data_IF_145696573899
#
_entry.id   IF_145696573899
#
_cell.length_a   1.000
_cell.length_b   1.000
_cell.length_c   1.000
_cell.angle_alpha   90.00
_cell.angle_beta   90.00
_cell.angle_gamma   90.00
#
_symmetry.space_group_name_H-M   'P 1'
#
loop_
_entity.id
_entity.type
_entity.pdbx_description
1 polymer ?
#
# COMPACT_ATOMS: atom_id res chain seq x y z
N UNK A 1 4.40 20.27 -9.86
CA UNK A 1 5.14 20.33 -7.74
C UNK A 1 4.67 21.28 -7.24
N UNK A 2 4.01 20.27 -6.01
CA UNK A 2 2.99 20.61 -5.04
C UNK A 2 4.11 22.11 -4.30
N UNK A 3 3.20 23.04 -4.43
CA UNK A 3 4.18 24.38 -3.63
C UNK A 3 3.48 24.75 -2.49
N UNK A 4 2.13 24.53 -1.96
CA UNK A 4 1.76 24.93 -0.35
C UNK A 4 1.72 23.72 0.27
N UNK A 5 1.90 24.05 1.56
CA UNK A 5 0.87 23.40 2.82
C UNK A 5 -0.09 22.75 2.83
N UNK A 6 -1.22 23.36 1.72
CA UNK A 6 -2.58 23.94 1.38
C UNK A 6 -2.47 22.06 0.44
N UNK A 7 -1.71 21.88 -0.56
CA UNK A 7 -1.62 21.13 -1.26
C UNK A 7 -1.48 19.32 -0.97
N UNK A 8 -0.35 19.52 0.31
CA UNK A 8 -0.04 18.05 0.88
C UNK A 8 -1.56 17.98 1.58
N UNK A 9 -2.02 18.67 2.33
CA UNK A 9 -3.24 18.57 3.55
C UNK A 9 -4.65 17.98 2.62
N UNK A 10 -4.95 18.58 1.35
CA UNK A 10 -5.84 18.17 0.41
C UNK A 10 -5.38 16.48 -0.31
N UNK A 11 -4.01 16.08 -0.20
CA UNK A 11 -3.60 15.17 -0.58
C UNK A 11 -4.16 13.76 0.41
N UNK A 12 -4.05 14.41 1.60
CA UNK A 12 -4.26 13.67 3.02
C UNK A 12 -2.88 13.44 3.49
N UNK A 13 -1.48 13.73 3.43
CA UNK A 13 -0.29 13.54 4.35
C UNK A 13 -0.81 14.06 5.50
N UNK A 14 -0.13 13.18 6.15
CA UNK A 14 0.15 13.47 7.57
C UNK A 14 1.12 14.78 8.47
N UNK A 15 0.34 15.66 9.21
CA UNK A 15 1.35 16.86 9.12
C UNK A 15 2.35 16.40 9.43
N UNK A 16 3.03 15.28 10.57
CA UNK A 16 3.94 15.16 11.00
C UNK A 16 5.22 15.06 10.46
N UNK A 17 4.09 14.15 8.90
CA UNK A 17 5.77 13.61 8.14
C UNK A 17 6.29 14.86 7.07
N UNK A 18 5.07 16.18 7.06
CA UNK A 18 5.34 16.85 6.42
C UNK A 18 6.19 17.86 7.61
N UNK A 19 6.03 18.08 8.47
CA UNK A 19 6.91 18.58 9.05
C UNK A 19 8.22 18.34 9.11
N UNK A 20 8.77 17.19 9.56
CA UNK A 20 9.59 16.60 9.89
C UNK A 20 10.72 16.53 8.43
N UNK A 21 9.25 16.72 7.52
CA UNK A 21 10.88 16.36 6.14
C UNK A 21 11.16 18.41 5.94
N UNK A 22 10.06 19.08 5.98
CA UNK A 22 10.28 20.29 6.38
C UNK A 22 11.62 20.69 6.80
N UNK A 23 11.53 20.47 8.22
CA UNK A 23 12.85 20.39 9.30
C UNK A 23 14.15 20.15 8.61
N UNK A 24 14.21 18.76 7.96
CA UNK A 24 15.56 18.51 7.44
C UNK A 24 15.59 18.91 6.02
N UNK A 25 15.28 20.04 5.45
CA UNK A 25 15.50 20.95 4.29
C UNK A 25 16.36 21.74 4.61
N UNK A 26 16.54 22.52 5.54
CA UNK A 26 17.36 23.43 6.12
C UNK A 26 18.17 22.89 7.07
N UNK A 27 18.12 21.97 7.74
CA UNK A 27 18.71 21.69 9.28
C UNK A 27 19.02 19.90 9.53
N UNK A 28 19.81 19.93 10.09
CA UNK A 28 20.77 18.60 10.30
C UNK A 28 20.84 17.95 11.73
N UNK A 29 20.12 17.34 12.24
CA UNK A 29 20.57 16.81 13.79
C UNK A 29 21.33 16.39 14.11
N UNK A 30 22.21 16.05 13.03
CA UNK A 30 23.45 15.54 13.28
C UNK A 30 23.75 14.03 13.70
N UNK A 31 23.04 13.04 12.78
CA UNK A 31 23.09 11.84 12.97
C UNK A 31 22.39 11.33 11.51
N UNK A 32 22.47 10.07 11.62
CA UNK A 32 21.82 8.91 10.11
C UNK A 32 20.39 8.87 10.26
N UNK A 33 19.91 9.24 11.58
CA UNK A 33 18.34 9.17 11.79
C UNK A 33 17.26 10.26 11.01
N UNK A 34 16.57 9.93 10.22
CA UNK A 34 15.79 11.13 9.32
C UNK A 34 14.18 11.07 9.65
N UNK A 35 13.55 9.88 11.01
CA UNK A 35 12.36 9.84 10.83
C UNK A 35 12.05 10.69 12.51
N UNK A 36 11.54 11.48 12.72
CA UNK A 36 11.25 12.09 14.18
C UNK A 36 10.20 12.40 14.77
N UNK A 37 9.73 11.88 15.78
CA UNK A 37 8.68 12.47 16.80
C UNK A 37 8.74 14.10 16.64
N UNK A 38 7.68 15.30 17.01
CA UNK A 38 7.50 16.59 16.95
C UNK A 38 8.53 17.05 17.70
N UNK A 39 8.16 16.26 19.31
CA UNK A 39 9.01 16.73 20.68
C UNK A 39 10.89 16.22 20.60
N UNK A 40 10.86 14.81 19.35
CA UNK A 40 11.98 14.92 19.44
C UNK A 40 12.89 15.70 18.91
N UNK A 41 12.21 16.13 17.23
CA UNK A 41 12.59 17.48 16.64
C UNK A 41 13.07 19.15 17.19
N UNK A 42 12.18 18.76 18.49
CA UNK A 42 12.12 20.62 19.25
C UNK A 42 13.06 19.88 20.09
N UNK A 43 13.89 18.80 21.09
CA UNK A 43 14.84 18.66 21.77
C UNK A 43 15.93 19.00 21.05
N UNK A 44 16.27 18.07 19.79
CA UNK A 44 17.75 18.27 18.77
C UNK A 44 17.83 19.57 18.24
N UNK A 45 16.84 20.32 17.90
CA UNK A 45 16.99 21.45 17.12
C UNK A 45 17.94 22.58 17.70
N UNK A 46 19.02 22.87 16.90
CA UNK A 46 20.12 23.60 16.80
C UNK A 46 20.38 24.67 15.89
N UNK A 47 20.28 25.96 16.08
CA UNK A 47 20.23 26.78 14.90
C UNK A 47 21.57 27.16 14.36
N UNK A 48 22.45 26.61 15.00
CA UNK A 48 24.37 26.47 14.63
C UNK A 48 24.33 25.20 13.42
N UNK A 49 23.44 24.47 13.70
CA UNK A 49 23.39 23.25 12.65
C UNK A 49 22.57 23.29 11.06
N UNK A 50 21.80 24.95 11.22
CA UNK A 50 20.85 25.49 9.73
C UNK A 50 21.96 25.12 9.13
N UNK A 51 21.47 24.86 7.53
CA UNK A 51 22.21 24.55 6.24
C UNK A 51 22.92 26.27 5.78
N UNK A 52 23.58 26.85 5.23
CA UNK A 52 23.70 27.85 4.54
C UNK A 52 23.24 27.36 2.67
N UNK A 53 23.27 26.74 2.37
CA UNK A 53 23.20 25.96 1.07
C UNK A 53 21.85 26.05 0.86
N UNK A 54 21.19 25.95 -0.41
CA UNK A 54 19.94 25.93 -0.69
C UNK A 54 19.68 24.10 -0.57
N UNK A 55 18.49 24.20 -0.39
CA UNK A 55 17.90 22.69 -0.13
C UNK A 55 17.55 22.52 -1.27
N UNK A 56 17.69 21.51 -1.81
CA UNK A 56 16.69 20.88 -3.24
C UNK A 56 15.78 20.01 -2.72
N UNK A 57 13.87 20.13 -2.97
CA UNK A 57 12.87 19.40 -2.78
C UNK A 57 13.44 17.72 -3.42
N UNK A 58 13.03 17.12 -2.38
CA UNK A 58 13.20 15.91 -2.86
C UNK A 58 11.55 15.28 -2.72
N UNK A 59 10.94 15.08 -3.73
CA UNK A 59 9.76 14.51 -3.43
C UNK A 59 9.52 12.67 -2.90
N UNK A 60 10.59 11.57 -3.52
CA UNK A 60 10.64 10.39 -3.26
C UNK A 60 11.35 10.17 -1.92
N UNK A 61 12.07 11.03 -1.02
CA UNK A 61 12.12 11.04 0.24
C UNK A 61 10.58 11.48 0.72
N UNK A 62 10.35 12.43 0.91
CA UNK A 62 8.76 13.14 1.33
C UNK A 62 7.44 11.95 1.35
N UNK A 63 7.80 11.21 0.27
CA UNK A 63 6.82 9.78 0.13
C UNK A 63 7.16 8.66 0.88
N UNK A 64 8.50 8.31 0.95
CA UNK A 64 9.14 7.57 1.74
C UNK A 64 8.88 7.79 3.56
N UNK A 65 9.22 9.13 3.78
CA UNK A 65 8.86 9.45 5.02
C UNK A 65 7.07 9.73 5.40
N UNK A 66 6.49 9.81 4.79
CA UNK A 66 5.06 10.46 4.97
C UNK A 66 4.70 8.44 5.00
N UNK A 67 5.23 7.78 4.11
CA UNK A 67 4.78 5.76 4.21
C UNK A 67 4.92 5.70 5.75
N UNK A 68 6.09 6.33 6.11
CA UNK A 68 6.61 5.63 7.09
C UNK A 68 5.79 6.29 8.85
N UNK A 69 5.45 7.33 8.33
CA UNK A 69 4.74 7.64 9.47
C UNK A 69 3.10 7.27 9.34
N UNK A 70 2.62 7.01 7.79
CA UNK A 70 0.91 6.48 8.03
C UNK A 70 1.58 5.05 8.56
N UNK A 71 2.47 4.05 8.13
CA UNK A 71 2.31 3.12 8.74
C UNK A 71 2.58 2.82 10.35
N UNK A 72 3.19 3.39 11.08
CA UNK A 72 3.51 3.93 12.32
C UNK A 72 2.31 4.47 13.03
N UNK A 73 1.32 5.39 12.36
CA UNK A 73 0.30 5.81 13.17
C UNK A 73 -0.93 4.86 13.23
N UNK A 74 -1.59 5.19 14.39
CA UNK A 74 -2.91 4.82 14.80
C UNK A 74 -3.60 4.79 13.65
N UNK A 75 -4.09 3.61 14.13
CA UNK A 75 -5.38 3.27 12.86
C UNK A 75 -6.11 4.27 12.51
N UNK A 76 -7.34 4.87 13.84
CA UNK A 76 -8.03 5.50 13.90
C UNK A 76 -7.72 6.77 13.27
N UNK A 77 -6.70 7.71 13.27
CA UNK A 77 -6.07 8.28 13.25
C UNK A 77 -6.02 8.05 11.05
N UNK A 78 -5.60 7.07 10.43
CA UNK A 78 -5.40 6.85 9.68
C UNK A 78 -6.50 6.82 8.22
N UNK A 79 -7.75 6.21 9.09
CA UNK A 79 -8.74 5.99 8.63
C UNK A 79 -10.01 7.28 8.40
N UNK A 80 -9.37 8.41 9.37
CA UNK A 80 -10.10 9.31 9.87
C UNK A 80 -9.50 10.24 8.66
N UNK A 81 -8.45 10.20 7.93
CA UNK A 81 -7.57 11.08 6.76
C UNK A 81 -8.30 10.11 5.63
N UNK A 82 -8.48 8.86 5.51
CA UNK A 82 -8.72 8.38 4.10
C UNK A 82 -10.28 8.21 4.21
N UNK A 83 -11.28 8.22 5.12
CA UNK A 83 -12.93 8.55 5.32
C UNK A 83 -13.22 9.49 3.98
N UNK A 84 -13.16 10.63 4.05
CA UNK A 84 -13.50 11.95 3.41
C UNK A 84 -13.25 11.36 1.63
N UNK A 85 -12.19 10.94 1.44
CA UNK A 85 -11.49 10.44 0.06
C UNK A 85 -12.76 8.93 -0.50
N UNK A 86 -13.14 8.23 0.88
CA UNK A 86 -14.18 7.10 0.19
C UNK A 86 -15.30 7.38 0.45
N UNK A 87 -15.70 8.44 0.56
CA UNK A 87 -17.40 9.16 0.79
C UNK A 87 -17.12 9.67 -0.43
N UNK A 88 -16.72 10.56 -0.67
CA UNK A 88 -16.65 11.18 -2.12
C UNK A 88 -16.59 10.81 -3.31
N UNK A 89 -15.59 8.93 -3.52
CA UNK A 89 -15.45 8.49 -4.00
C UNK A 89 -17.10 7.32 -3.74
N UNK A 90 -17.70 7.11 -3.17
CA UNK A 90 -18.75 6.30 -2.56
C UNK A 90 -18.85 4.69 -2.27
N UNK A 91 -17.04 4.53 -1.84
CA UNK A 91 -16.88 3.59 -1.33
C UNK A 91 -16.76 3.72 -0.11
N UNK A 92 -17.39 4.14 1.18
CA UNK A 92 -17.66 4.06 2.26
C UNK A 92 -18.90 3.18 2.99
N UNK A 93 -18.26 2.05 2.47
CA UNK A 93 -19.18 0.61 2.62
C UNK A 93 -18.53 -0.05 4.45
N UNK A 94 -19.06 -0.76 4.81
CA UNK A 94 -19.04 -1.36 5.71
C UNK A 94 -17.59 -2.44 5.71
N UNK A 95 -17.18 -2.56 4.82
CA UNK A 95 -15.50 -2.72 4.67
C UNK A 95 -14.96 -2.40 4.77
N UNK A 96 -15.06 -0.64 4.90
CA UNK A 96 -14.12 0.48 4.56
C UNK A 96 -13.04 0.18 5.40
N UNK A 97 -12.94 -0.36 7.07
CA UNK A 97 -11.85 -0.17 7.67
C UNK A 97 -11.15 -1.25 7.07
N UNK A 98 -11.41 -2.27 6.79
CA UNK A 98 -10.32 -3.33 6.38
C UNK A 98 -9.96 -2.93 5.02
N UNK A 99 -10.39 -2.56 3.94
CA UNK A 99 -9.58 -1.95 3.32
C UNK A 99 -8.44 -0.91 3.53
N UNK A 100 -8.86 0.18 4.44
CA UNK A 100 -7.84 0.94 4.68
C UNK A 100 -6.46 0.34 5.43
N UNK A 101 -6.94 -0.61 6.47
CA UNK A 101 -5.83 -1.55 7.31
C UNK A 101 -5.02 -2.00 6.08
N UNK A 102 -5.67 -2.76 5.03
CA UNK A 102 -5.41 -3.71 3.97
C UNK A 102 -3.98 -3.00 3.48
N UNK A 103 -4.39 -1.32 2.88
CA UNK A 103 -3.73 -0.86 2.31
C UNK A 103 -2.65 0.35 3.15
N UNK A 104 -3.13 0.69 4.60
CA UNK A 104 -2.03 1.64 5.35
C UNK A 104 -0.88 1.05 5.18
N UNK A 105 0.26 -0.17 4.60
CA UNK A 105 1.38 -0.40 4.85
C UNK A 105 1.44 0.34 3.55
N UNK A 106 1.09 0.60 2.65
CA UNK A 106 1.73 1.21 0.95
C UNK A 106 0.93 2.70 1.05
N UNK A 107 0.42 3.04 1.31
CA UNK A 107 -0.42 4.58 1.59
C UNK A 107 0.95 5.71 1.72
N UNK A 108 0.96 6.96 0.93
CA UNK A 108 2.07 7.95 1.27
C UNK A 108 1.00 8.95 1.60
N UNK A 109 0.12 8.89 1.08
CA UNK A 109 -1.45 9.88 1.56
C UNK A 109 -2.56 9.74 1.46
N UNK A 110 -3.58 9.94 1.87
CA UNK A 110 -4.95 8.95 2.32
C UNK A 110 -5.64 9.57 0.72
N UNK A 111 -5.71 10.13 -0.15
CA UNK A 111 -5.97 10.12 -1.36
C UNK A 111 -5.84 9.08 -2.23
N UNK A 112 -4.88 8.05 -2.07
CA UNK A 112 -4.27 6.62 -2.20
C UNK A 112 -5.38 5.59 -2.49
N UNK A 113 -5.93 5.95 -1.34
CA UNK A 113 -7.10 4.85 -0.78
C UNK A 113 -7.77 4.48 -1.95
N UNK A 114 -8.30 5.62 -2.73
CA UNK A 114 -9.22 5.82 -3.82
C UNK A 114 -8.54 4.63 -5.23
N UNK A 115 -7.27 5.19 -5.67
CA UNK A 115 -7.10 4.48 -6.81
C UNK A 115 -6.70 2.79 -5.99
N UNK A 116 -6.40 2.48 -4.92
CA UNK A 116 -5.77 1.16 -4.20
C UNK A 116 -6.93 0.54 -3.94
N UNK A 117 -8.36 0.66 -4.06
CA UNK A 117 -9.38 0.28 -3.56
C UNK A 117 -10.04 -0.28 -5.24
N UNK A 118 -9.61 0.00 -6.04
CA UNK A 118 -10.53 0.20 -7.27
C UNK A 118 -10.41 -1.31 -7.64
N UNK A 119 -9.96 -2.63 -7.44
CA UNK A 119 -9.80 -3.78 -7.59
C UNK A 119 -11.47 -4.36 -6.97
N UNK A 120 -11.89 -3.75 -5.71
CA UNK A 120 -13.04 -4.12 -5.24
C UNK A 120 -14.30 -3.28 -5.87
N UNK A 121 -14.52 -1.99 -6.87
CA UNK A 121 -15.11 -1.12 -6.94
C UNK A 121 -15.13 -0.93 -8.61
N UNK A 122 -14.06 -1.51 -8.97
CA UNK A 122 -14.11 -1.34 -10.31
C UNK A 122 -14.34 -2.87 -11.41
N UNK A 123 -14.61 -2.32 -12.61
CA UNK A 123 -15.07 -3.70 -13.48
C UNK A 123 -13.14 -4.02 -13.41
N UNK A 124 -13.18 -5.49 -13.25
CA UNK A 124 -11.82 -5.88 -13.85
C UNK A 124 -11.04 -5.54 -15.03
N UNK A 125 -9.81 -4.87 -14.30
CA UNK A 125 -9.02 -4.54 -15.61
C UNK A 125 -8.33 -5.19 -16.62
N UNK A 126 -8.53 -4.58 -18.05
CA UNK A 126 -7.97 -5.47 -18.92
C UNK A 126 -6.33 -5.52 -18.68
N UNK A 127 -6.02 -6.73 -18.95
CA UNK A 127 -4.41 -6.75 -18.56
C UNK A 127 -3.58 -6.52 -19.45
N UNK A 128 -2.86 -5.90 -19.20
CA UNK A 128 -1.20 -5.16 -20.07
C UNK A 128 -0.30 -6.29 -20.68
N UNK A 129 -0.01 -6.32 -21.82
CA UNK A 129 1.03 -7.03 -21.95
C UNK A 129 1.73 -7.95 -21.82
N UNK A 130 2.51 -7.56 -20.46
CA UNK A 130 3.11 -8.24 -19.36
C UNK A 130 2.64 -9.43 -18.70
N UNK A 131 1.16 -9.11 -18.32
CA UNK A 131 0.56 -10.15 -17.30
C UNK A 131 -0.44 -11.05 -18.80
N UNK A 132 -0.64 -10.49 -19.45
CA UNK A 132 -0.78 -11.53 -20.75
C UNK A 132 0.71 -12.78 -21.11
N UNK A 133 1.40 -12.01 -21.15
CA UNK A 133 2.86 -13.12 -21.32
C UNK A 133 2.75 -13.49 -20.23
N UNK A 134 2.57 -13.54 -18.85
CA UNK A 134 2.40 -14.49 -17.93
C UNK A 134 1.11 -15.24 -17.39
N UNK A 135 0.13 -15.30 -18.13
CA UNK A 135 -0.88 -15.91 -18.11
C UNK A 135 -1.09 -17.18 -19.41
N UNK A 136 -0.09 -16.39 -20.40
CA UNK A 136 -0.33 -17.49 -21.53
C UNK A 136 0.51 -18.71 -21.23
N UNK A 137 1.61 -18.72 -20.16
CA UNK A 137 2.61 -19.75 -19.53
C UNK A 137 1.90 -21.13 -19.78
N UNK A 138 2.31 -22.01 -20.10
CA UNK A 138 1.99 -23.44 -19.82
C UNK A 138 1.64 -24.22 -18.62
N UNK A 139 1.75 -23.79 -17.65
CA UNK A 139 1.26 -24.44 -16.25
C UNK A 139 0.01 -23.38 -15.79
N UNK A 140 -0.11 -22.19 -16.19
CA UNK A 140 -1.22 -21.76 -15.35
C UNK A 140 -2.78 -22.39 -15.92
N UNK A 141 -3.15 -22.85 -17.02
CA UNK A 141 -4.34 -23.57 -16.65
C UNK A 141 -4.90 -24.77 -15.84
N UNK A 142 -3.37 -25.12 -15.55
CA UNK A 142 -3.12 -26.16 -14.16
C UNK A 142 -3.23 -25.70 -12.48
N UNK A 143 -2.55 -24.59 -12.89
CA UNK A 143 -2.24 -23.89 -11.49
C UNK A 143 -4.17 -23.32 -11.16
N UNK A 144 -4.49 -22.60 -12.46
CA UNK A 144 -5.75 -21.84 -11.67
C UNK A 144 -7.02 -22.84 -11.75
N UNK A 145 -7.27 -24.19 -12.40
CA UNK A 145 -8.13 -25.00 -12.24
C UNK A 145 -7.92 -25.78 -10.99
N UNK A 146 -6.45 -26.08 -10.42
CA UNK A 146 -6.33 -26.95 -9.04
C UNK A 146 -7.53 -25.48 -7.96
N UNK A 147 -6.64 -24.34 -8.13
CA UNK A 147 -6.49 -23.26 -6.63
C UNK A 147 -8.58 -23.14 -7.31
N UNK A 148 -9.00 -22.95 -8.53
CA UNK A 148 -10.73 -22.97 -8.49
C UNK A 148 -11.70 -24.18 -7.36
N UNK A 149 -10.81 -25.11 -8.25
CA UNK A 149 -11.28 -26.13 -7.22
C UNK A 149 -11.13 -26.26 -5.87
N UNK A 150 -10.18 -26.00 -5.25
CA UNK A 150 -9.86 -25.90 -3.87
C UNK A 150 -10.96 -24.79 -3.07
N UNK A 151 -11.03 -23.27 -4.22
CA UNK A 151 -12.44 -22.60 -3.48
C UNK A 151 -13.54 -22.99 -3.64
N UNK A 152 -13.82 -23.39 -4.66
CA UNK A 152 -15.30 -24.33 -5.00
C UNK A 152 -15.89 -24.95 -3.63
N UNK A 153 -14.35 -26.01 -3.15
CA UNK A 153 -14.90 -27.19 -2.05
C UNK A 153 -14.71 -26.33 -0.69
N UNK A 154 -14.39 -24.95 -1.06
CA UNK A 154 -14.83 -24.45 0.52
C UNK A 154 -16.46 -23.98 1.15
N UNK A 155 -17.02 -24.50 2.19
CA UNK A 155 -17.97 -23.45 2.61
C UNK A 155 -18.03 -22.13 2.94
N UNK A 156 -18.90 -21.53 2.76
CA UNK A 156 -18.78 -20.05 3.13
C UNK A 156 -18.11 -19.59 4.35
N UNK A 157 -18.17 -20.39 5.42
CA UNK A 157 -17.85 -20.26 6.80
C UNK A 157 -16.37 -20.61 6.49
N UNK A 158 -15.86 -21.22 5.71
CA UNK A 158 -14.49 -21.62 5.82
C UNK A 158 -13.77 -20.57 4.79
N UNK A 159 -14.55 -20.00 4.06
CA UNK A 159 -13.73 -19.02 3.13
C UNK A 159 -13.37 -17.36 3.90
N UNK A 160 -12.56 -17.66 4.52
CA UNK A 160 -11.60 -16.42 5.32
C UNK A 160 -10.22 -16.51 4.98
N UNK A 161 -9.66 -15.14 5.25
CA UNK A 161 -8.38 -14.96 4.78
C UNK A 161 -7.26 -15.88 5.25
N UNK A 162 -7.86 -16.74 6.72
CA UNK A 162 -6.35 -17.46 7.13
C UNK A 162 -6.70 -18.75 6.37
N UNK A 163 -7.26 -19.35 5.61
CA UNK A 163 -7.65 -20.03 4.94
C UNK A 163 -7.43 -20.47 3.43
N UNK A 164 -7.54 -19.19 3.01
CA UNK A 164 -6.63 -18.94 1.75
C UNK A 164 -5.65 -19.52 1.52
N UNK A 165 -4.41 -19.22 2.03
CA UNK A 165 -2.81 -19.30 1.63
C UNK A 165 -2.73 -21.15 1.91
N UNK A 166 -3.49 -21.87 3.18
CA UNK A 166 -3.55 -23.34 2.99
C UNK A 166 -3.85 -23.71 1.80
N UNK A 167 -4.77 -23.31 0.57
CA UNK A 167 -5.21 -23.67 -0.71
C UNK A 167 -4.24 -23.28 -1.01
N UNK A 168 -3.87 -21.80 -1.60
CA UNK A 168 -2.46 -22.09 -2.54
C UNK A 168 -1.45 -23.55 -2.16
N UNK A 169 -0.80 -23.44 -0.71
CA UNK A 169 0.08 -24.38 -0.60
C UNK A 169 -0.36 -25.88 -1.08
N UNK A 170 -1.82 -26.28 -0.39
CA UNK A 170 -2.45 -27.35 -0.83
C UNK A 170 -2.25 -27.66 -3.05
N UNK A 171 -2.45 -26.56 -3.61
CA UNK A 171 -2.17 -26.54 -5.49
C UNK A 171 -0.46 -26.68 -5.38
N UNK A 172 0.15 -26.16 -4.71
CA UNK A 172 1.44 -26.41 -4.82
C UNK A 172 1.91 -27.78 -4.59
N UNK A 173 1.50 -28.12 -3.64
CA UNK A 173 1.57 -29.81 -3.41
C UNK A 173 1.26 -30.97 -4.33
N UNK A 174 -0.54 -30.06 -4.91
CA UNK A 174 -0.86 -31.13 -5.58
C UNK A 174 -0.18 -31.25 -7.13
N UNK A 175 0.26 -30.18 -7.62
CA UNK A 175 0.47 -29.66 -8.64
C UNK A 175 2.30 -29.65 -8.64
N UNK A 176 2.67 -30.16 -7.84
CA UNK A 176 4.64 -29.54 -7.88
C UNK A 176 4.74 -28.35 -8.45
N UNK A 177 3.87 -27.57 -8.94
CA UNK A 177 4.40 -25.68 -9.63
C UNK A 177 4.53 -25.38 -8.44
N UNK A 178 5.15 -23.99 -8.07
CA UNK A 178 6.06 -23.18 -7.09
C UNK A 178 6.45 -22.39 -7.37
N UNK A 179 7.05 -21.33 -6.30
CA UNK A 179 7.40 -19.90 -6.51
C UNK A 179 6.71 -18.87 -8.00
N UNK A 180 7.07 -18.16 -8.63
CA UNK A 180 6.83 -17.52 -9.75
C UNK A 180 5.54 -17.67 -10.40
N UNK A 181 5.95 -19.32 -10.71
CA UNK A 181 4.60 -19.85 -11.98
C UNK A 181 3.62 -20.06 -10.88
N UNK A 182 3.42 -20.42 -9.68
CA UNK A 182 2.40 -20.74 -8.69
C UNK A 182 1.75 -19.28 -8.55
N UNK A 183 2.00 -18.48 -7.81
CA UNK A 183 1.90 -17.25 -7.35
C UNK A 183 1.25 -16.07 -8.09
N UNK A 184 2.15 -15.68 -9.42
CA UNK A 184 1.82 -15.02 -10.09
C UNK A 184 0.62 -15.07 -10.85
N UNK A 185 0.20 -16.06 -11.93
CA UNK A 185 -0.92 -16.53 -12.44
C UNK A 185 -2.30 -16.57 -11.25
N UNK A 186 -2.09 -16.89 -10.31
CA UNK A 186 -3.26 -16.74 -9.27
C UNK A 186 -3.43 -15.21 -8.81
N UNK A 187 -2.48 -14.46 -8.40
CA UNK A 187 -2.51 -13.13 -8.14
C UNK A 187 -3.33 -12.24 -9.26
N UNK A 188 -2.68 -12.11 -10.51
CA UNK A 188 -3.31 -11.98 -11.63
C UNK A 188 -4.88 -12.25 -12.03
N UNK A 189 -4.97 -13.51 -11.77
CA UNK A 189 -6.35 -13.85 -11.99
C UNK A 189 -7.22 -13.54 -10.99
N UNK A 190 -6.87 -12.77 -9.84
CA UNK A 190 -7.37 -12.18 -8.74
C UNK A 190 -7.32 -10.78 -8.62
N UNK A 191 -6.75 -10.49 -8.88
CA UNK A 191 -6.40 -9.12 -9.04
C UNK A 191 -6.16 -7.94 -10.22
N UNK A 192 -5.93 -8.60 -11.43
CA UNK A 192 -5.86 -8.10 -12.39
C UNK A 192 -4.55 -7.47 -12.35
N UNK A 193 -3.29 -7.60 -11.74
CA UNK A 193 -2.75 -7.06 -11.45
C UNK A 193 -1.14 -7.75 -10.82
N UNK A 194 0.00 -8.00 -11.19
CA UNK A 194 1.53 -8.57 -10.81
C UNK A 194 1.59 -7.80 -9.58
N UNK A 195 1.30 -6.45 -9.57
CA UNK A 195 1.63 -6.46 -8.10
C UNK A 195 0.28 -5.89 -7.54
N UNK A 196 0.60 -5.20 -6.13
CA UNK A 196 -0.38 -5.35 -4.95
C UNK A 196 -0.21 -5.70 -3.86
N UNK A 197 -1.20 -5.38 -3.15
CA UNK A 197 -0.90 -6.09 -1.66
C UNK A 197 -0.60 -7.88 -1.46
N UNK A 198 -0.18 -8.31 -0.27
CA UNK A 198 0.21 -9.44 -0.41
C UNK A 198 -0.70 -10.33 -0.38
N UNK A 199 -0.96 -11.38 -0.80
CA UNK A 199 -1.62 -12.85 -1.45
C UNK A 199 -1.83 -13.29 0.62
N UNK A 200 -2.36 -13.77 0.72
CA UNK A 200 -2.71 -14.33 1.91
C UNK A 200 -2.38 -15.45 2.31
#
# INVERSE_FOLDING_TARGET
TLQFIEDYRKKGYLPEAVFNFIALLGWNPGGEDEIFSREELIKLFDENRLSKSPAAFDQKKLDWMSNDYIKNADFDKVFALCKPFLEEAGRLTDKAEKLVELYKPQMTAAEEIVPLTDLFFEDFPELTEAEKEVMAGETVPTVLKAFKAKLEAMSDDEFVVENIFPQIKAVQKETGIKGKNLFMPIRIAVSGEMHGPELP
#
